data_IF_765824828367
#
_entry.id   IF_765824828367
#
_cell.length_a   1.000
_cell.length_b   1.000
_cell.length_c   1.000
_cell.angle_alpha   90.00
_cell.angle_beta   90.00
_cell.angle_gamma   90.00
#
_symmetry.space_group_name_H-M   'P 1'
#
loop_
_entity.id
_entity.type
_entity.pdbx_description
1 polymer ?
#
# COMPACT_ATOMS: atom_id res chain seq x y z
N UNK A 1 -14.95 27.50 -11.26
CA UNK A 1 -13.70 27.79 -11.38
C UNK A 1 -12.81 27.91 -12.29
N UNK A 2 -11.06 28.11 -12.20
CA UNK A 2 -10.45 28.41 -13.51
C UNK A 2 -8.97 28.20 -12.49
N UNK A 3 -8.12 27.00 -13.08
CA UNK A 3 -6.77 26.48 -12.92
C UNK A 3 -5.71 27.72 -12.79
N UNK A 4 -5.32 28.63 -11.96
CA UNK A 4 -4.17 29.62 -11.89
C UNK A 4 -3.01 28.69 -11.29
N UNK A 5 -1.56 29.87 -12.43
CA UNK A 5 -0.45 29.31 -11.91
C UNK A 5 0.43 29.59 -10.46
N UNK A 6 0.74 29.12 -10.15
CA UNK A 6 1.23 29.68 -8.91
C UNK A 6 3.07 29.49 -8.90
N UNK A 7 3.56 30.37 -8.69
CA UNK A 7 5.47 30.29 -8.36
C UNK A 7 5.87 29.65 -7.15
N UNK A 8 6.97 29.58 -6.96
CA UNK A 8 8.02 29.23 -5.61
C UNK A 8 7.68 29.84 -4.47
N UNK A 9 8.10 31.14 -4.92
CA UNK A 9 7.94 32.50 -3.66
C UNK A 9 6.47 32.60 -3.00
N UNK A 10 5.48 32.35 -3.93
CA UNK A 10 3.90 32.90 -4.10
C UNK A 10 3.70 31.61 -3.23
N UNK A 11 3.98 30.06 -3.20
CA UNK A 11 3.93 29.08 -1.92
C UNK A 11 4.46 29.41 -0.98
N UNK A 12 5.90 29.27 -1.03
CA UNK A 12 6.26 30.28 0.44
C UNK A 12 5.80 30.55 1.14
N UNK A 13 5.38 32.17 0.66
CA UNK A 13 4.19 32.97 1.28
C UNK A 13 3.10 32.33 2.17
N UNK A 14 2.47 31.72 1.03
CA UNK A 14 1.58 30.77 1.77
C UNK A 14 1.80 29.73 2.76
N UNK A 15 2.66 29.01 2.42
CA UNK A 15 3.17 28.07 3.67
C UNK A 15 3.65 28.58 4.75
N UNK A 16 4.27 30.04 4.83
CA UNK A 16 4.85 30.59 6.15
C UNK A 16 3.65 31.28 6.56
N UNK A 17 3.07 32.31 5.86
CA UNK A 17 2.12 32.67 6.46
C UNK A 17 0.28 32.16 6.53
N UNK A 18 0.07 31.64 6.02
CA UNK A 18 -1.48 30.61 6.34
C UNK A 18 -1.07 29.20 6.05
N UNK A 19 -0.48 28.20 6.73
CA UNK A 19 -0.30 26.39 6.32
C UNK A 19 -1.60 26.13 6.79
N UNK A 20 -2.28 26.92 7.80
CA UNK A 20 -3.90 25.79 7.91
C UNK A 20 -4.74 26.38 6.98
N UNK A 21 -4.83 27.37 6.24
CA UNK A 21 -5.50 27.60 4.69
C UNK A 21 -5.20 27.10 3.51
N UNK A 22 -4.16 26.50 3.24
CA UNK A 22 -3.73 25.84 2.24
C UNK A 22 -3.77 24.33 2.36
N UNK A 23 -4.10 23.57 1.21
CA UNK A 23 -3.83 22.60 1.17
C UNK A 23 -3.01 21.69 -0.35
N UNK A 24 -2.00 21.38 0.36
CA UNK A 24 -1.30 20.74 -0.89
C UNK A 24 -1.10 19.46 -1.24
N UNK A 25 -1.43 19.21 -3.07
CA UNK A 25 -1.48 17.60 -3.18
C UNK A 25 -0.47 17.46 -3.91
N UNK A 26 0.38 16.72 -3.59
CA UNK A 26 1.54 15.93 -4.26
C UNK A 26 1.51 14.48 -5.23
N UNK A 27 1.17 14.95 -6.57
CA UNK A 27 0.64 14.02 -7.40
C UNK A 27 1.89 13.20 -8.12
N UNK A 28 3.34 13.13 -7.71
CA UNK A 28 4.69 12.33 -7.83
C UNK A 28 4.25 10.87 -7.43
N UNK A 29 4.61 10.19 -8.21
CA UNK A 29 4.89 8.41 -7.30
C UNK A 29 4.88 8.59 -5.96
N UNK A 30 4.85 7.24 -5.16
CA UNK A 30 4.69 7.57 -3.83
C UNK A 30 6.43 7.21 -3.77
N UNK A 31 6.73 6.84 -4.24
CA UNK A 31 8.42 6.87 -4.11
C UNK A 31 9.33 7.94 -4.19
N UNK A 32 8.74 8.88 -5.43
CA UNK A 32 9.31 10.32 -4.99
C UNK A 32 9.26 11.48 -4.07
N UNK A 33 7.59 10.94 -3.43
CA UNK A 33 7.23 11.48 -2.15
C UNK A 33 7.49 11.18 -0.84
N UNK A 34 8.02 9.42 -0.74
CA UNK A 34 8.09 8.97 0.32
C UNK A 34 10.04 9.35 0.91
N UNK A 35 10.81 9.42 -0.34
CA UNK A 35 11.93 9.51 -0.16
C UNK A 35 12.10 11.03 0.41
N UNK A 36 11.41 12.36 -0.01
CA UNK A 36 11.87 13.81 0.16
C UNK A 36 10.01 14.42 -0.47
N UNK A 37 9.50 15.38 0.34
CA UNK A 37 8.14 15.87 0.35
C UNK A 37 7.90 17.49 0.89
N UNK A 38 6.95 17.84 0.65
CA UNK A 38 6.64 19.49 0.88
C UNK A 38 6.08 19.13 2.28
N UNK A 39 6.72 19.49 3.34
CA UNK A 39 6.02 19.77 4.83
C UNK A 39 4.32 19.75 5.09
N UNK A 40 3.64 18.50 4.93
CA UNK A 40 2.10 18.58 5.23
C UNK A 40 1.32 18.30 3.94
N UNK A 41 2.13 18.70 3.05
CA UNK A 41 1.57 17.86 1.80
C UNK A 41 0.86 16.58 1.85
N UNK A 42 -0.12 15.97 0.98
CA UNK A 42 -0.62 14.57 0.76
C UNK A 42 -0.12 14.45 -0.51
N UNK A 43 0.34 12.81 -0.60
CA UNK A 43 0.25 12.16 -2.02
C UNK A 43 -1.10 11.66 -2.29
N UNK A 44 -1.36 12.25 -3.56
CA UNK A 44 -2.31 11.52 -4.29
C UNK A 44 -1.98 9.87 -5.03
N UNK A 45 -1.64 9.61 -4.39
CA UNK A 45 -1.86 7.83 -5.01
C UNK A 45 -3.14 7.16 -5.59
N UNK A 46 -3.15 7.74 -7.23
CA UNK A 46 -4.26 7.07 -7.79
C UNK A 46 -3.65 5.52 -8.35
N UNK A 47 -4.32 4.72 -8.29
CA UNK A 47 -3.55 3.50 -8.99
C UNK A 47 -4.10 3.21 -10.36
N UNK A 48 -3.16 2.36 -11.03
CA UNK A 48 -2.99 2.31 -12.47
C UNK A 48 -4.12 1.76 -13.08
N UNK A 49 -5.39 1.36 -12.18
CA UNK A 49 -6.60 0.61 -12.66
C UNK A 49 -7.70 1.89 -12.98
N UNK A 50 -7.47 2.98 -11.56
CA UNK A 50 -8.29 4.45 -11.76
C UNK A 50 -8.08 5.39 -13.05
N UNK A 51 -6.30 5.65 -13.25
CA UNK A 51 -5.86 6.50 -13.76
C UNK A 51 -6.32 6.14 -15.73
N UNK A 52 -6.49 4.25 -16.19
CA UNK A 52 -6.98 4.10 -16.95
C UNK A 52 -8.60 4.11 -17.49
N UNK A 53 -8.90 3.71 -16.18
CA UNK A 53 -10.23 4.01 -16.22
C UNK A 53 -10.54 5.78 -16.24
N UNK A 54 -9.89 6.68 -15.66
CA UNK A 54 -10.37 7.88 -15.76
C UNK A 54 -10.01 8.36 -17.65
N UNK A 55 -8.65 8.04 -18.01
CA UNK A 55 -8.56 8.88 -19.14
C UNK A 55 -8.46 10.42 -19.35
N UNK A 56 -8.32 10.73 -18.26
CA UNK A 56 -7.61 12.38 -18.02
C UNK A 56 -9.06 12.42 -17.23
N UNK A 57 -10.23 12.12 -17.83
CA UNK A 57 -11.99 12.71 -16.83
C UNK A 57 -11.44 12.58 -15.50
N UNK A 58 -12.62 13.61 -14.74
CA UNK A 58 -12.69 13.38 -13.07
C UNK A 58 -12.96 12.15 -12.36
N UNK A 59 -12.64 11.49 -11.71
CA UNK A 59 -12.82 10.66 -10.33
C UNK A 59 -13.46 10.91 -9.12
N UNK A 60 -13.95 10.18 -8.84
CA UNK A 60 -15.18 10.55 -7.43
C UNK A 60 -13.79 10.99 -6.24
N UNK A 61 -14.38 12.42 -5.79
CA UNK A 61 -13.25 13.34 -4.86
C UNK A 61 -11.91 12.40 -3.78
N UNK A 62 -13.16 11.32 -3.05
CA UNK A 62 -12.19 10.34 -2.45
C UNK A 62 -10.76 9.29 -2.77
N UNK A 63 -10.88 9.24 -3.89
CA UNK A 63 -9.44 8.83 -4.62
C UNK A 63 -8.72 9.49 -4.75
N UNK A 64 -8.93 11.09 -4.62
CA UNK A 64 -7.91 12.15 -4.67
C UNK A 64 -7.55 13.05 -4.01
N UNK A 65 -8.47 13.04 -2.14
CA UNK A 65 -7.86 13.29 -1.25
C UNK A 65 -9.09 12.45 -0.40
N UNK A 66 -8.29 11.74 0.07
CA UNK A 66 -8.45 10.08 0.69
C UNK A 66 -8.79 10.65 2.45
N UNK A 67 -8.80 11.55 3.00
CA UNK A 67 -8.80 11.95 4.14
C UNK A 67 -10.22 12.84 4.28
N UNK A 68 -10.98 12.39 4.95
CA UNK A 68 -12.41 13.18 5.73
C UNK A 68 -12.46 14.36 5.76
N UNK A 69 -11.15 14.61 6.97
CA UNK A 69 -10.95 16.02 7.05
C UNK A 69 -10.67 17.16 6.34
N UNK A 70 -9.93 16.56 5.67
CA UNK A 70 -9.42 17.13 4.34
C UNK A 70 -10.92 17.64 3.16
N UNK A 71 -11.62 16.29 2.93
CA UNK A 71 -12.43 16.26 2.29
C UNK A 71 -13.41 17.51 2.97
N UNK A 72 -13.69 17.44 3.92
CA UNK A 72 -15.08 18.54 4.50
C UNK A 72 -14.37 20.04 4.53
N UNK A 73 -12.86 20.23 4.71
CA UNK A 73 -12.36 21.28 4.63
C UNK A 73 -12.25 22.22 3.38
N UNK A 74 -12.45 20.94 2.20
CA UNK A 74 -12.91 21.03 0.72
C UNK A 74 -14.07 21.36 0.33
N UNK A 75 -15.43 21.07 0.71
CA UNK A 75 -16.10 21.43 0.31
C UNK A 75 -17.12 22.10 1.46
N UNK A 76 -16.99 23.41 2.27
CA UNK A 76 -17.24 24.34 2.87
C UNK A 76 -16.59 25.32 2.17
N UNK A 77 -18.11 26.06 1.85
CA UNK A 77 -18.15 27.23 1.16
C UNK A 77 -17.37 28.59 1.72
N UNK A 78 -16.91 29.37 0.72
CA UNK A 78 -16.59 30.70 1.14
C UNK A 78 -17.59 31.88 1.65
N UNK A 79 -18.03 31.53 3.09
CA UNK A 79 -18.76 32.45 3.87
C UNK A 79 -18.06 34.22 3.63
N UNK A 80 -19.05 34.86 3.93
CA UNK A 80 -18.58 36.10 3.29
C UNK A 80 -18.39 36.36 4.95
N UNK A 81 -17.52 37.82 4.98
CA UNK A 81 -17.65 37.90 6.44
C UNK A 81 -18.77 39.31 6.66
N UNK A 82 -19.89 38.71 7.17
CA UNK A 82 -20.59 39.36 8.06
C UNK A 82 -20.13 39.75 9.42
N UNK A 83 -20.83 41.11 9.76
CA UNK A 83 -19.96 41.63 11.11
C UNK A 83 -21.05 40.81 12.12
N UNK A 84 -20.26 40.04 12.66
CA UNK A 84 -21.25 39.57 14.49
C UNK A 84 -20.28 40.23 15.50
N UNK A 85 -21.00 41.42 16.53
CA UNK A 85 -20.87 42.30 17.47
C UNK A 85 -20.41 41.45 18.24
N UNK A 86 -20.12 41.90 19.47
CA UNK A 86 -19.58 41.22 21.15
C UNK A 86 -20.76 40.11 21.75
N UNK A 87 -20.32 39.45 22.39
CA UNK A 87 -21.15 38.50 23.19
C UNK A 87 -20.57 37.94 24.12
N UNK A 88 -20.47 38.23 24.89
CA UNK A 88 -20.17 37.91 26.39
C UNK A 88 -20.46 36.72 27.34
N UNK A 89 -20.06 35.44 27.38
CA UNK A 89 -20.63 33.93 27.52
C UNK A 89 -19.52 33.45 28.56
N UNK A 90 -19.43 32.89 29.72
CA UNK A 90 -18.39 32.26 30.21
C UNK A 90 -18.66 30.76 30.03
N UNK A 91 -18.08 29.75 29.78
CA UNK A 91 -18.49 28.23 29.56
C UNK A 91 -17.35 27.41 29.23
N UNK A 92 -16.84 26.70 29.85
CA UNK A 92 -15.70 25.73 29.68
C UNK A 92 -16.03 24.25 29.75
N UNK A 93 -16.72 24.07 28.07
CA UNK A 93 -15.85 22.61 27.66
C UNK A 93 -15.71 22.59 26.78
N UNK A 94 -14.57 21.67 26.16
CA UNK A 94 -13.32 21.77 25.02
C UNK A 94 -14.14 21.51 23.44
N UNK A 95 -15.01 22.83 23.26
CA UNK A 95 -15.36 22.28 21.77
C UNK A 95 -13.72 22.58 20.75
N UNK A 96 -13.68 21.50 19.91
CA UNK A 96 -12.14 22.07 18.76
C UNK A 96 -12.21 23.14 18.07
N UNK A 97 -11.74 24.07 17.75
CA UNK A 97 -12.01 25.44 16.95
C UNK A 97 -12.44 25.08 15.83
N UNK A 98 -13.23 25.93 15.11
CA UNK A 98 -14.21 25.39 13.69
C UNK A 98 -13.29 25.29 13.03
N UNK A 99 -13.29 24.00 11.87
CA UNK A 99 -12.26 23.53 11.20
C UNK A 99 -12.01 25.20 9.75
N UNK A 100 -10.71 25.50 9.64
CA UNK A 100 -10.37 26.63 8.99
C UNK A 100 -10.31 26.26 7.86
N UNK A 101 -11.03 26.95 7.42
CA UNK A 101 -11.71 26.77 5.59
C UNK A 101 -10.34 26.94 4.99
N UNK A 102 -10.46 26.27 3.93
CA UNK A 102 -9.33 26.65 2.69
C UNK A 102 -9.34 27.25 1.58
N UNK A 103 -8.56 28.18 1.68
CA UNK A 103 -8.44 29.53 0.47
C UNK A 103 -7.13 29.01 -0.64
N UNK A 104 -6.85 28.28 -0.83
CA UNK A 104 -6.29 27.85 -1.88
C UNK A 104 -5.88 26.22 -1.51
N UNK A 105 -5.96 25.17 -3.02
CA UNK A 105 -5.39 24.24 -3.26
C UNK A 105 -4.40 23.69 -4.05
N UNK A 106 -3.25 23.53 -4.00
CA UNK A 106 -2.06 23.58 -4.33
C UNK A 106 -1.37 22.26 -5.17
N UNK A 107 -1.91 21.96 -6.62
CA UNK A 107 -1.98 20.99 -7.41
C UNK A 107 -0.16 20.94 -7.25
N UNK A 108 0.58 19.59 -7.19
CA UNK A 108 2.37 19.52 -8.15
C UNK A 108 2.41 18.47 -8.18
N UNK A 109 3.12 18.27 -9.30
CA UNK A 109 3.85 17.03 -10.13
C UNK A 109 5.65 17.31 -10.04
N UNK A 110 5.98 16.57 -10.61
CA UNK A 110 7.46 16.19 -10.39
C UNK A 110 8.29 17.93 -11.00
N UNK A 111 8.03 18.46 -12.06
CA UNK A 111 9.00 19.26 -12.76
C UNK A 111 7.92 19.83 -13.58
N UNK A 112 6.42 19.90 -14.20
CA UNK A 112 5.73 20.24 -15.26
C UNK A 112 5.99 22.11 -15.11
N UNK A 113 6.42 22.84 -15.82
CA UNK A 113 6.27 24.40 -16.17
C UNK A 113 4.80 24.79 -15.99
N UNK A 114 4.02 24.19 -16.58
CA UNK A 114 2.41 24.83 -16.48
C UNK A 114 1.52 23.96 -16.90
N UNK A 115 0.57 24.28 -16.12
CA UNK A 115 -0.49 22.72 -16.24
C UNK A 115 -0.93 22.45 -17.20
N UNK A 116 -1.30 23.34 -18.43
CA UNK A 116 -1.90 23.02 -19.68
C UNK A 116 -0.55 22.48 -20.72
N UNK A 117 0.29 21.89 -20.23
CA UNK A 117 1.51 21.02 -20.41
C UNK A 117 1.77 19.77 -19.75
N UNK A 118 0.29 19.22 -18.90
CA UNK A 118 0.78 18.21 -18.37
C UNK A 118 0.17 16.88 -19.09
N UNK A 119 0.85 15.63 -19.58
CA UNK A 119 -0.29 14.82 -20.37
C UNK A 119 -1.57 14.50 -19.50
N UNK A 120 -2.87 14.30 -20.66
CA UNK A 120 -4.04 13.89 -20.43
C UNK A 120 -4.04 13.22 -19.30
N UNK A 121 -3.91 11.77 -19.11
CA UNK A 121 -3.51 10.65 -18.22
C UNK A 121 -2.73 10.82 -16.81
N UNK A 122 -2.08 11.74 -16.51
CA UNK A 122 -1.10 12.07 -15.19
C UNK A 122 -2.32 11.84 -14.61
N UNK A 123 -1.53 11.86 -13.31
CA UNK A 123 -2.28 11.82 -12.17
C UNK A 123 -2.44 13.31 -11.59
N UNK A 124 -1.67 14.60 -11.99
CA UNK A 124 -1.69 15.80 -11.61
C UNK A 124 -3.39 16.42 -12.79
N UNK A 125 -2.93 15.68 -13.80
CA UNK A 125 -4.00 16.16 -14.60
C UNK A 125 -5.74 15.81 -14.20
N UNK A 126 -6.08 14.86 -13.61
CA UNK A 126 -6.79 13.71 -13.14
C UNK A 126 -7.45 14.60 -11.96
N UNK A 127 -6.41 14.72 -11.03
CA UNK A 127 -6.80 15.79 -9.77
C UNK A 127 -7.11 16.84 -10.27
N UNK A 128 -6.29 17.87 -10.89
CA UNK A 128 -7.14 19.12 -11.49
C UNK A 128 -8.58 19.40 -12.50
N UNK A 129 -8.65 18.04 -13.00
CA UNK A 129 -10.59 17.89 -13.32
C UNK A 129 -10.95 17.82 -12.31
N UNK A 130 -10.55 16.42 -11.11
CA UNK A 130 -11.36 16.00 -10.64
C UNK A 130 -11.59 17.20 -9.57
N UNK A 131 -10.76 17.97 -8.86
CA UNK A 131 -11.09 19.59 -8.00
C UNK A 131 -11.93 20.30 -9.03
N UNK A 132 -11.52 20.49 -10.15
CA UNK A 132 -12.71 21.49 -11.10
C UNK A 132 -14.18 20.95 -11.30
N UNK A 133 -14.39 20.53 -10.67
CA UNK A 133 -15.81 19.34 -11.27
C UNK A 133 -16.55 18.97 -9.73
N UNK A 134 -15.39 18.78 -8.49
CA UNK A 134 -16.27 18.63 -7.32
C UNK A 134 -16.03 19.76 -6.02
N UNK A 135 -15.71 20.91 -6.59
CA UNK A 135 -15.17 21.92 -5.07
C UNK A 135 -16.67 23.57 -5.68
N UNK A 136 -17.14 23.81 -4.90
CA UNK A 136 -18.48 24.55 -4.78
C UNK A 136 -18.05 25.75 -5.38
N UNK A 137 -18.63 26.95 -5.62
CA UNK A 137 -18.37 28.34 -6.15
C UNK A 137 -19.57 29.34 -5.26
N UNK A 138 -18.65 30.35 -4.23
CA UNK A 138 -17.58 30.43 -3.95
C UNK A 138 -16.68 29.13 -3.11
N UNK A 139 -15.42 28.59 -3.33
CA UNK A 139 -14.76 28.01 -2.60
C UNK A 139 -13.37 27.83 -3.11
N UNK A 140 -12.43 26.69 -2.43
CA UNK A 140 -11.10 27.06 -2.75
C UNK A 140 -10.29 27.26 -3.58
N UNK A 141 -9.61 28.14 -3.99
CA UNK A 141 -8.92 28.32 -5.38
C UNK A 141 -7.84 27.27 -5.91
N UNK A 142 -8.26 27.01 -7.05
CA UNK A 142 -7.22 26.08 -7.64
C UNK A 142 -6.25 26.52 -8.48
N UNK A 143 -4.84 26.11 -7.80
CA UNK A 143 -3.77 26.41 -8.03
C UNK A 143 -2.49 25.47 -8.85
N UNK A 144 -2.07 26.11 -9.53
CA UNK A 144 -0.71 24.50 -9.94
C UNK A 144 0.49 25.17 -9.83
N UNK A 145 1.39 24.31 -9.00
CA UNK A 145 2.68 25.10 -8.88
C UNK A 145 3.93 24.60 -10.24
N UNK A 146 4.27 26.29 -10.30
CA UNK A 146 4.98 26.14 -11.86
C UNK A 146 6.86 25.69 -11.58
N UNK A 147 6.71 24.60 -12.67
CA UNK A 147 8.04 23.35 -12.36
C UNK A 147 7.87 22.40 -10.87
N UNK A 148 6.80 22.06 -10.65
CA UNK A 148 6.48 20.94 -10.29
C UNK A 148 7.51 20.94 -8.22
N UNK A 149 7.31 19.94 -7.65
CA UNK A 149 8.42 19.79 -6.53
C UNK A 149 10.13 20.27 -6.85
N UNK A 150 10.14 20.12 -8.58
CA UNK A 150 11.51 20.31 -7.94
C UNK A 150 12.61 21.65 -8.46
N UNK A 151 11.32 22.31 -8.82
CA UNK A 151 11.77 23.89 -9.22
C UNK A 151 11.77 24.57 -7.69
N UNK A 152 10.85 24.05 -7.01
CA UNK A 152 10.28 24.09 -5.42
C UNK A 152 11.68 24.06 -4.53
N UNK A 153 11.79 22.69 -4.16
CA UNK A 153 13.19 21.76 -3.74
C UNK A 153 14.22 22.84 -4.10
N UNK A 154 14.78 22.70 -4.81
CA UNK A 154 15.49 23.65 -5.11
C UNK A 154 16.21 25.19 -5.37
N UNK A 155 14.86 25.37 -4.64
CA UNK A 155 14.64 26.96 -3.99
C UNK A 155 14.49 27.04 -3.02
N UNK A 156 13.83 26.39 -2.07
CA UNK A 156 13.45 26.63 -0.79
C UNK A 156 13.80 25.24 -0.74
N UNK A 157 14.75 24.57 0.27
CA UNK A 157 14.89 23.06 0.34
C UNK A 157 14.19 23.35 1.72
N UNK A 158 14.25 24.49 2.78
CA UNK A 158 13.78 24.38 4.27
C UNK A 158 12.42 24.15 4.40
N UNK A 159 11.75 23.98 3.50
CA UNK A 159 10.06 24.00 3.82
C UNK A 159 9.65 22.39 3.49
N UNK A 160 10.62 21.47 2.87
CA UNK A 160 10.30 20.08 2.76
C UNK A 160 11.25 19.26 4.04
N UNK A 161 10.76 17.77 3.68
CA UNK A 161 10.75 17.06 4.41
C UNK A 161 11.69 16.02 3.47
N UNK A 162 12.80 16.12 3.99
CA UNK A 162 13.87 14.78 3.42
C UNK A 162 14.41 13.66 4.28
N UNK A 163 13.70 12.45 3.88
CA UNK A 163 13.63 11.09 4.76
C UNK A 163 14.97 10.63 4.67
N UNK A 164 16.00 11.27 5.45
CA UNK A 164 17.58 10.72 5.73
C UNK A 164 17.27 9.51 6.07
N UNK A 165 17.73 8.29 6.35
CA UNK A 165 17.75 7.08 6.67
C UNK A 165 18.80 7.48 8.23
N UNK A 166 17.76 7.08 9.40
CA UNK A 166 19.02 7.24 10.59
C UNK A 166 19.79 6.64 10.72
N UNK A 167 21.30 7.58 10.44
CA UNK A 167 22.47 7.61 10.55
C UNK A 167 22.86 8.09 11.86
N UNK A 168 23.74 7.02 12.95
CA UNK A 168 23.88 7.30 14.26
C UNK A 168 25.03 8.79 14.01
N UNK A 169 24.95 9.70 15.45
CA UNK A 169 25.60 11.02 15.37
C UNK A 169 26.86 10.51 15.18
N UNK A 170 28.01 11.57 14.34
CA UNK A 170 29.53 11.51 13.74
C UNK A 170 29.53 12.95 14.34
N UNK A 171 30.77 13.17 15.14
CA UNK A 171 31.46 14.46 15.64
C UNK A 171 32.49 15.89 14.08
N UNK A 172 31.76 16.66 14.80
CA UNK A 172 32.96 18.20 14.29
C UNK A 172 33.89 17.84 13.83
N UNK A 173 34.65 17.05 13.07
CA UNK A 173 36.03 16.89 12.79
C UNK A 173 35.74 16.81 10.98
N UNK A 174 35.32 16.19 10.26
CA UNK A 174 35.69 15.92 8.70
C UNK A 174 34.77 17.19 7.85
N UNK A 175 35.30 18.13 8.30
CA UNK A 175 34.10 19.51 7.34
C UNK A 175 36.13 20.01 6.00
N UNK A 176 36.90 19.26 5.71
CA UNK A 176 37.66 19.94 5.10
C UNK A 176 38.83 18.46 4.16
N UNK A 177 37.97 17.56 3.68
CA UNK A 177 38.39 16.91 2.28
C UNK A 177 37.04 17.01 1.00
N UNK A 178 36.64 17.61 1.45
CA UNK A 178 35.02 17.72 -0.03
C UNK A 178 34.92 18.43 -0.88
N UNK A 179 36.64 19.26 -1.56
CA UNK A 179 36.61 20.15 -2.26
C UNK A 179 37.54 19.44 -3.52
N UNK A 180 37.55 18.24 -3.87
CA UNK A 180 38.15 17.70 -4.95
C UNK A 180 37.66 16.27 -5.63
N UNK A 181 36.40 16.48 -4.90
CA UNK A 181 35.51 14.60 -5.48
C UNK A 181 34.97 15.07 -6.20
N UNK A 182 34.32 15.78 -6.68
CA UNK A 182 33.07 16.55 -7.39
C UNK A 182 32.56 16.06 -8.96
N UNK A 183 33.41 15.06 -9.21
CA UNK A 183 33.89 14.03 -10.83
C UNK A 183 33.18 12.34 -10.22
N UNK A 184 32.48 12.33 -9.53
CA UNK A 184 32.39 10.83 -9.76
C UNK A 184 30.64 10.09 -8.92
N UNK A 185 29.93 9.56 -10.24
CA UNK A 185 29.08 9.31 -9.60
C UNK A 185 28.60 8.47 -8.69
N UNK A 186 27.52 9.04 -7.42
CA UNK A 186 27.32 8.48 -5.85
C UNK A 186 26.51 7.74 -6.89
N UNK A 187 26.66 5.94 -6.56
CA UNK A 187 25.73 4.48 -6.55
C UNK A 187 25.22 4.79 -5.64
N UNK A 188 24.29 5.56 -4.87
CA UNK A 188 23.33 5.47 -3.90
C UNK A 188 22.30 4.07 -4.87
N UNK A 189 22.38 3.10 -3.99
CA UNK A 189 21.47 1.96 -4.04
C UNK A 189 19.65 2.70 -4.18
N UNK A 190 18.53 1.89 -4.91
CA UNK A 190 17.19 2.61 -5.08
C UNK A 190 16.77 2.06 -3.53
N UNK A 191 15.61 2.87 -3.29
CA UNK A 191 15.39 3.52 -2.02
C UNK A 191 14.87 1.95 -1.21
N UNK A 192 14.80 0.97 -2.38
CA UNK A 192 14.52 -0.22 -1.97
C UNK A 192 15.31 -1.47 -1.00
N UNK A 193 16.55 -0.89 -1.88
CA UNK A 193 17.85 -1.73 -1.79
C UNK A 193 18.35 -0.67 -0.36
N UNK A 194 17.92 0.43 0.45
CA UNK A 194 18.40 1.00 1.72
C UNK A 194 17.46 0.05 2.64
N UNK A 195 18.92 -0.20 3.93
CA UNK A 195 19.15 -1.22 4.91
C UNK A 195 19.85 -3.01 4.39
N UNK A 196 18.88 -4.00 5.05
CA UNK A 196 19.02 -5.15 4.52
C UNK A 196 17.47 -6.02 4.75
N UNK A 197 18.17 -7.12 4.21
CA UNK A 197 16.70 -7.91 4.43
C UNK A 197 15.43 -7.77 5.94
N UNK A 198 14.43 -7.86 5.81
CA UNK A 198 13.22 -7.38 6.46
C UNK A 198 12.98 -8.90 6.99
N UNK A 199 13.22 -9.24 8.34
CA UNK A 199 12.68 -10.28 9.33
C UNK A 199 10.77 -9.83 9.22
N UNK A 200 10.05 -11.26 8.58
CA UNK A 200 9.04 -11.04 8.69
C UNK A 200 8.13 -12.44 9.88
N UNK A 201 9.01 -12.99 9.55
CA UNK A 201 9.02 -14.05 11.11
C UNK A 201 10.96 -14.35 11.27
N UNK A 202 11.08 -15.48 12.57
CA UNK A 202 12.52 -15.32 13.00
C UNK A 202 13.17 -16.76 12.01
N UNK A 203 12.60 -17.16 11.27
CA UNK A 203 12.73 -17.74 9.50
C UNK A 203 12.40 -17.37 8.64
N UNK A 204 11.93 -16.04 8.00
CA UNK A 204 11.49 -15.60 7.43
C UNK A 204 11.86 -14.53 6.83
N UNK A 205 12.83 -14.15 5.89
CA UNK A 205 13.19 -12.41 5.65
C UNK A 205 12.80 -12.56 4.23
N UNK A 206 12.31 -10.76 4.01
CA UNK A 206 11.89 -10.50 2.68
C UNK A 206 13.05 -9.49 2.10
N UNK A 207 13.62 -9.35 1.07
CA UNK A 207 14.22 -8.78 0.50
C UNK A 207 14.30 -8.39 -1.44
N UNK A 208 15.12 -7.54 -2.02
CA UNK A 208 15.39 -7.36 -3.09
C UNK A 208 16.75 -8.66 -3.94
N UNK A 209 17.07 -8.18 -4.83
CA UNK A 209 18.20 -9.23 -5.76
C UNK A 209 19.50 -8.52 -5.29
N UNK A 210 19.52 -6.98 -4.95
CA UNK A 210 21.14 -6.37 -3.88
C UNK A 210 20.93 -7.20 -2.59
N UNK A 211 19.75 -7.22 -1.62
CA UNK A 211 19.91 -7.95 -0.38
C UNK A 211 20.87 -9.14 -0.80
N UNK A 212 20.05 -10.09 -1.39
CA UNK A 212 20.67 -11.44 -1.69
C UNK A 212 21.65 -11.59 -2.49
N UNK A 213 22.16 -10.51 -3.04
CA UNK A 213 23.86 -10.81 -3.66
C UNK A 213 24.67 -9.87 -2.14
N UNK A 214 24.36 -9.78 -0.90
CA UNK A 214 25.03 -9.24 -0.09
C UNK A 214 25.51 -10.05 1.33
N UNK A 215 26.59 -11.24 1.15
CA UNK A 215 27.19 -12.04 1.99
C UNK A 215 27.29 -12.06 3.34
N UNK A 216 27.29 -10.29 3.40
CA UNK A 216 27.82 -9.82 4.98
C UNK A 216 26.10 -9.95 5.25
N UNK A 217 24.95 -9.61 4.91
CA UNK A 217 23.37 -9.66 5.54
C UNK A 217 23.33 -10.88 5.36
N UNK A 218 23.38 -11.80 4.56
CA UNK A 218 23.23 -13.25 5.00
C UNK A 218 23.82 -14.01 6.11
N UNK A 219 25.07 -14.05 6.01
CA UNK A 219 25.63 -14.32 7.39
C UNK A 219 25.11 -13.73 8.88
N UNK A 220 25.22 -12.66 8.77
CA UNK A 220 24.74 -11.53 9.85
C UNK A 220 23.03 -12.02 10.18
N UNK A 221 22.52 -12.13 9.50
CA UNK A 221 21.45 -12.70 9.80
C UNK A 221 20.73 -14.45 9.77
N UNK A 222 22.38 -15.23 9.82
CA UNK A 222 22.60 -16.38 9.55
C UNK A 222 21.02 -17.12 8.82
N UNK A 223 20.99 -16.78 7.33
CA UNK A 223 20.78 -17.35 6.35
C UNK A 223 20.87 -18.56 5.98
N UNK A 224 19.96 -19.55 5.93
CA UNK A 224 20.91 -20.98 5.11
C UNK A 224 20.11 -21.16 4.06
N UNK A 225 19.07 -20.31 3.25
CA UNK A 225 18.20 -21.06 1.96
C UNK A 225 17.82 -19.40 0.94
N UNK A 226 18.27 -19.54 -0.04
CA UNK A 226 17.34 -18.38 -0.95
C UNK A 226 16.29 -18.95 -1.48
N UNK A 227 15.04 -18.34 -1.62
CA UNK A 227 14.15 -17.85 -2.99
C UNK A 227 13.66 -17.18 -3.37
N UNK A 228 14.16 -17.69 -5.03
CA UNK A 228 14.31 -16.32 -5.96
C UNK A 228 13.17 -16.68 -6.92
N UNK A 229 12.10 -15.44 -6.71
CA UNK A 229 11.01 -15.21 -7.13
C UNK A 229 10.88 -14.07 -8.59
N UNK A 230 11.86 -13.87 -9.29
CA UNK A 230 12.50 -13.51 -10.64
C UNK A 230 12.60 -14.08 -12.00
N UNK A 231 12.84 -13.47 -12.73
CA UNK A 231 12.77 -14.20 -14.01
C UNK A 231 14.72 -13.99 -14.04
N UNK A 232 15.39 -13.66 -13.73
CA UNK A 232 17.33 -13.66 -13.65
C UNK A 232 17.23 -14.74 -12.32
N UNK A 233 17.74 -15.81 -12.94
CA UNK A 233 18.77 -16.62 -11.93
C UNK A 233 19.95 -16.06 -11.47
N UNK A 234 20.18 -16.14 -10.04
CA UNK A 234 21.22 -15.60 -9.46
C UNK A 234 22.15 -16.61 -9.77
N UNK A 235 23.60 -16.56 -9.86
CA UNK A 235 24.92 -17.89 -10.01
C UNK A 235 25.60 -17.67 -8.83
N UNK A 236 25.63 -16.68 -8.42
CA UNK A 236 27.28 -16.55 -7.14
C UNK A 236 26.74 -16.96 -5.64
N UNK A 237 25.84 -17.95 -5.16
CA UNK A 237 25.60 -18.49 -4.37
C UNK A 237 24.81 -20.25 -4.15
N UNK A 238 24.72 -20.63 -5.41
CA UNK A 238 24.39 -22.00 -5.29
C UNK A 238 24.77 -23.07 -4.49
N UNK A 239 26.11 -22.43 -3.80
CA UNK A 239 26.86 -23.92 -3.45
C UNK A 239 27.13 -23.67 -1.88
N UNK A 240 26.23 -22.33 -1.52
CA UNK A 240 26.52 -21.99 -0.13
C UNK A 240 25.24 -22.14 0.65
N UNK A 241 24.07 -21.88 0.15
CA UNK A 241 23.12 -22.04 0.73
C UNK A 241 21.47 -23.03 -0.22
N UNK A 242 21.42 -23.33 0.81
CA UNK A 242 19.93 -24.13 -0.02
C UNK A 242 19.10 -23.18 -1.08
N UNK A 243 19.04 -23.46 -2.34
CA UNK A 243 18.84 -22.12 -3.35
C UNK A 243 17.74 -22.88 -4.20
N UNK A 244 16.66 -22.14 -4.18
CA UNK A 244 15.51 -22.46 -5.34
C UNK A 244 15.06 -21.50 -5.86
N UNK A 245 14.52 -21.63 -7.30
CA UNK A 245 14.29 -20.31 -7.99
C UNK A 245 12.76 -20.77 -8.87
N UNK A 246 12.06 -19.92 -8.83
CA UNK A 246 11.11 -19.93 -9.22
C UNK A 246 10.54 -18.69 -10.15
N UNK A 247 10.96 -18.86 -11.78
CA UNK A 247 10.74 -17.72 -12.82
C UNK A 247 10.11 -16.99 -13.16
N UNK A 248 9.66 -15.92 -12.14
CA UNK A 248 7.99 -15.26 -11.92
C UNK A 248 8.65 -13.49 -12.93
N UNK A 249 7.57 -13.09 -13.61
CA UNK A 249 7.62 -11.67 -14.40
C UNK A 249 6.43 -10.60 -13.08
N UNK A 250 7.30 -9.92 -12.91
CA UNK A 250 6.21 -8.90 -12.54
C UNK A 250 5.25 -8.21 -13.19
N UNK A 251 3.98 -9.16 -14.09
CA UNK A 251 3.35 -8.76 -15.22
C UNK A 251 2.08 -9.36 -14.11
N UNK A 252 0.91 -8.60 -14.23
CA UNK A 252 -0.52 -8.63 -13.91
C UNK A 252 -1.33 -9.90 -14.51
N UNK A 253 -0.43 -10.04 -16.04
CA UNK A 253 -0.71 -11.46 -16.54
C UNK A 253 0.22 -12.85 -16.66
N UNK A 254 0.80 -12.80 -15.38
CA UNK A 254 1.50 -13.61 -14.66
C UNK A 254 1.12 -14.46 -13.41
N UNK A 255 1.07 -16.07 -13.91
CA UNK A 255 0.15 -16.53 -12.73
C UNK A 255 1.40 -17.19 -11.92
N UNK A 256 1.71 -16.45 -10.47
CA UNK A 256 2.49 -16.88 -9.08
C UNK A 256 1.69 -17.78 -8.28
N UNK A 257 -0.02 -18.15 -8.49
CA UNK A 257 -0.89 -18.54 -7.48
C UNK A 257 -0.32 -20.20 -7.87
N UNK A 258 -0.27 -20.53 -9.11
CA UNK A 258 0.08 -22.34 -9.06
C UNK A 258 1.49 -22.41 -8.19
N UNK A 259 2.72 -21.15 -8.08
CA UNK A 259 3.70 -21.30 -8.00
C UNK A 259 3.66 -21.74 -5.49
N UNK A 260 2.12 -21.12 -5.42
CA UNK A 260 2.44 -21.03 -3.78
C UNK A 260 2.43 -21.92 -2.85
N UNK A 261 2.12 -22.87 -3.58
CA UNK A 261 2.11 -24.22 -2.50
C UNK A 261 4.10 -24.62 -2.82
N UNK A 262 4.22 -24.70 -4.03
CA UNK A 262 5.57 -25.38 -4.31
C UNK A 262 6.54 -23.99 -3.16
N UNK A 263 6.23 -23.01 -2.92
CA UNK A 263 6.65 -22.06 -2.13
C UNK A 263 7.02 -22.00 -1.20
N UNK A 264 5.82 -22.43 -0.55
CA UNK A 264 5.12 -22.63 0.79
C UNK A 264 6.10 -23.77 1.52
N UNK A 265 5.99 -25.17 0.66
CA UNK A 265 6.79 -26.22 1.30
C UNK A 265 8.27 -25.91 1.38
N UNK A 266 8.95 -25.05 0.77
CA UNK A 266 10.25 -25.11 0.63
C UNK A 266 10.31 -23.99 1.74
N UNK A 267 9.65 -22.43 1.96
CA UNK A 267 9.93 -22.06 3.11
C UNK A 267 9.66 -22.99 4.47
N UNK A 268 8.58 -24.04 4.79
CA UNK A 268 8.05 -24.72 5.77
C UNK A 268 9.43 -26.07 5.71
N UNK A 269 9.96 -26.03 4.98
CA UNK A 269 10.83 -27.36 4.93
C UNK A 269 12.58 -26.64 5.87
N UNK A 270 12.93 -25.64 5.14
CA UNK A 270 13.92 -24.51 6.09
C UNK A 270 13.20 -24.48 7.50
N UNK A 271 12.08 -23.49 7.90
CA UNK A 271 11.88 -24.09 8.82
C UNK A 271 11.65 -24.85 10.11
N UNK A 272 11.33 -26.23 9.10
CA UNK A 272 11.82 -27.87 10.02
C UNK A 272 12.82 -27.50 10.22
N UNK A 273 13.95 -27.43 9.25
CA UNK A 273 15.03 -27.64 9.48
C UNK A 273 16.14 -26.90 10.34
N UNK A 274 15.17 -25.78 11.08
CA UNK A 274 15.67 -24.85 12.33
C UNK A 274 16.78 -23.96 11.51
N UNK A 275 16.50 -23.73 10.04
CA UNK A 275 17.33 -22.87 9.31
C UNK A 275 16.70 -21.57 9.23
N UNK A 276 17.09 -20.53 8.54
CA UNK A 276 16.78 -19.17 8.04
C UNK A 276 16.71 -18.82 6.66
N UNK A 277 15.49 -18.48 5.96
CA UNK A 277 15.42 -18.22 4.53
C UNK A 277 15.22 -16.77 4.14
N UNK A 278 15.84 -16.53 3.35
CA UNK A 278 15.61 -15.16 2.25
C UNK A 278 14.67 -15.41 0.87
N UNK A 279 13.56 -14.84 1.17
CA UNK A 279 12.53 -14.95 -0.24
C UNK A 279 12.67 -13.56 -0.96
N UNK A 280 13.27 -13.46 -2.15
CA UNK A 280 13.36 -12.27 -3.12
C UNK A 280 12.87 -12.23 -4.48
N UNK A 281 12.42 -10.68 -5.13
CA UNK A 281 12.49 -10.78 -6.03
C UNK A 281 13.86 -9.47 -6.69
N UNK A 282 13.45 -8.99 -7.86
CA UNK A 282 14.20 -8.21 -8.41
C UNK A 282 14.65 -6.85 -7.39
N UNK A 283 13.15 -5.91 -6.89
CA UNK A 283 13.09 -4.93 -5.93
C UNK A 283 12.38 -5.54 -4.54
N UNK A 284 11.76 -6.34 -4.64
CA UNK A 284 11.80 -6.59 -2.88
C UNK A 284 10.00 -6.13 -2.70
N UNK A 285 9.33 -5.48 -3.96
CA UNK A 285 8.42 -4.84 -4.03
C UNK A 285 6.92 -5.32 -4.14
N UNK A 286 7.08 -6.65 -5.09
CA UNK A 286 5.71 -7.51 -5.47
C UNK A 286 5.99 -8.91 -5.63
N UNK A 287 6.88 -9.73 -6.31
CA UNK A 287 6.86 -11.02 -6.25
C UNK A 287 6.97 -11.81 -5.04
N UNK A 288 7.91 -11.37 -4.44
CA UNK A 288 8.32 -12.32 -3.45
C UNK A 288 7.72 -11.36 -1.72
N UNK A 289 7.23 -10.19 -2.12
CA UNK A 289 5.71 -9.97 -0.58
C UNK A 289 4.11 -10.67 -1.02
N UNK A 290 4.14 -11.44 -2.36
CA UNK A 290 2.89 -11.93 -2.26
C UNK A 290 3.49 -13.67 -2.37
N UNK A 291 4.60 -14.23 -2.09
CA UNK A 291 4.80 -15.40 -1.71
C UNK A 291 4.69 -15.47 0.20
N UNK A 292 5.44 -14.16 0.19
CA UNK A 292 4.98 -13.70 1.98
C UNK A 292 4.14 -13.77 2.19
N UNK A 293 2.78 -12.85 1.84
CA UNK A 293 1.48 -13.45 1.87
C UNK A 293 0.58 -14.53 1.93
N UNK A 294 0.81 -15.38 0.87
CA UNK A 294 0.63 -16.59 0.78
C UNK A 294 0.79 -17.61 1.29
N UNK A 295 2.40 -17.52 1.97
CA UNK A 295 2.62 -18.44 3.05
C UNK A 295 2.27 -17.79 4.85
N UNK A 296 1.93 -16.71 5.02
CA UNK A 296 1.03 -15.77 6.48
C UNK A 296 -0.30 -16.75 6.47
N UNK A 297 -0.98 -16.17 5.04
CA UNK A 297 -2.33 -17.14 5.22
C UNK A 297 -2.52 -18.65 5.76
N UNK A 298 -1.89 -19.65 4.66
CA UNK A 298 -1.82 -20.35 4.37
C UNK A 298 -1.11 -21.14 5.99
N UNK A 299 -0.57 -20.69 6.53
CA UNK A 299 0.62 -21.31 7.54
C UNK A 299 0.53 -20.59 9.00
N UNK A 300 -0.16 -19.26 9.07
CA UNK A 300 -0.51 -18.56 9.73
C UNK A 300 -2.22 -18.46 10.41
N UNK A 301 -2.92 -19.32 9.24
CA UNK A 301 -4.35 -18.65 8.79
C UNK A 301 -4.74 -17.22 9.36
N UNK A 302 -4.00 -16.18 8.92
CA UNK A 302 -4.24 -14.94 8.61
C UNK A 302 -5.31 -14.90 7.36
N UNK A 303 -5.84 -13.86 7.52
CA UNK A 303 -6.17 -13.10 6.32
C UNK A 303 -5.36 -12.52 5.76
N UNK A 304 -5.80 -12.28 4.03
CA UNK A 304 -5.08 -11.41 2.69
C UNK A 304 -4.50 -10.20 3.53
N UNK A 305 -5.79 -9.41 4.00
CA UNK A 305 -5.55 -7.97 4.68
C UNK A 305 -4.61 -7.94 5.79
N UNK A 306 -5.01 -8.93 6.75
CA UNK A 306 -3.49 -9.09 7.98
C UNK A 306 -2.33 -9.19 7.31
N UNK A 307 -1.75 -10.23 5.86
CA UNK A 307 -0.93 -10.53 6.08
C UNK A 307 -0.28 -9.72 5.45
N UNK A 308 -1.15 -8.49 4.36
CA UNK A 308 -0.64 -7.52 3.45
C UNK A 308 0.22 -6.57 4.56
N UNK A 309 -0.98 -6.25 6.01
CA UNK A 309 -0.30 -5.10 6.55
C UNK A 309 0.95 -5.31 7.50
N UNK A 310 0.36 -6.57 8.27
CA UNK A 310 1.79 -7.51 8.79
C UNK A 310 2.50 -7.62 7.97
N UNK A 311 3.26 -7.50 6.50
CA UNK A 311 4.43 -7.13 6.21
C UNK A 311 4.77 -5.78 5.66
N UNK A 312 3.27 -5.25 5.58
CA UNK A 312 3.64 -3.70 4.99
C UNK A 312 4.24 -2.80 6.29
N UNK A 313 4.25 -3.07 7.66
CA UNK A 313 4.50 -2.59 8.99
C UNK A 313 5.93 -2.88 8.86
N UNK A 314 6.19 -3.94 8.20
CA UNK A 314 7.76 -4.35 8.33
C UNK A 314 8.66 -3.62 7.05
N UNK A 315 7.98 -3.63 5.73
CA UNK A 315 8.38 -2.92 5.01
C UNK A 315 7.37 -2.65 4.31
N UNK A 316 7.47 -0.97 4.41
CA UNK A 316 6.32 0.10 4.08
C UNK A 316 6.30 0.33 2.03
N UNK A 317 7.33 0.00 1.77
CA UNK A 317 7.60 -0.18 0.63
C UNK A 317 6.77 -1.15 -0.38
N UNK A 318 6.53 -2.20 0.31
CA UNK A 318 5.55 -3.25 -0.81
C UNK A 318 4.23 -2.78 -1.08
N UNK A 319 4.20 -3.64 -2.17
CA UNK A 319 2.87 -3.07 -3.57
C UNK A 319 2.84 -4.58 -4.52
N UNK A 320 2.38 -5.40 -4.19
CA UNK A 320 2.33 -6.85 -4.88
C UNK A 320 0.96 -6.14 -6.23
N UNK A 321 1.36 -6.31 -7.65
CA UNK A 321 0.53 -6.19 -8.64
C UNK A 321 -0.74 -6.15 -8.73
N UNK A 322 -1.47 -5.67 -9.23
CA UNK A 322 -2.80 -6.23 -9.38
C UNK A 322 -3.33 -7.58 -9.37
N UNK A 323 -2.74 -8.13 -10.73
CA UNK A 323 -3.03 -9.25 -10.91
C UNK A 323 -2.86 -10.35 -9.46
N UNK A 324 -1.80 -10.41 -9.21
CA UNK A 324 -1.12 -11.05 -8.00
C UNK A 324 -2.21 -10.45 -6.69
N UNK A 325 -2.77 -9.57 -6.51
CA UNK A 325 -3.37 -9.05 -5.69
C UNK A 325 -4.72 -10.08 -5.60
N UNK A 326 -5.41 -9.75 -6.92
CA UNK A 326 -6.50 -10.45 -7.23
C UNK A 326 -6.48 -12.29 -6.87
N UNK A 327 -5.38 -12.85 -7.37
CA UNK A 327 -4.58 -14.22 -7.27
C UNK A 327 -4.46 -14.69 -5.60
N UNK A 328 -3.92 -13.67 -4.87
CA UNK A 328 -4.06 -13.64 -3.31
C UNK A 328 -5.41 -13.65 -2.71
N UNK A 329 -6.39 -13.00 -3.26
CA UNK A 329 -7.91 -13.17 -3.18
C UNK A 329 -8.50 -14.35 -3.42
N UNK A 330 -8.50 -14.99 -4.71
CA UNK A 330 -8.68 -16.53 -4.56
C UNK A 330 -8.43 -16.92 -4.11
N UNK A 331 -6.73 -17.41 -4.03
CA UNK A 331 -6.42 -18.50 -2.92
C UNK A 331 -6.95 -18.52 -1.47
N UNK A 332 -6.78 -17.16 -0.82
CA UNK A 332 -7.57 -16.32 0.68
C UNK A 332 -8.63 -17.51 0.60
N UNK A 333 -10.04 -17.43 -0.46
CA UNK A 333 -10.88 -18.15 -0.47
C UNK A 333 -11.03 -19.95 -0.77
N UNK A 334 -9.99 -20.43 -1.26
CA UNK A 334 -9.98 -21.36 -1.40
C UNK A 334 -9.30 -22.06 0.11
N UNK A 335 -8.25 -21.65 0.78
CA UNK A 335 -7.49 -21.79 1.66
C UNK A 335 -8.41 -21.55 2.86
N UNK A 336 -9.09 -21.38 3.20
CA UNK A 336 -10.27 -20.86 4.59
C UNK A 336 -11.83 -21.47 4.19
N UNK A 337 -11.92 -21.78 2.79
CA UNK A 337 -13.46 -22.62 2.62
C UNK A 337 -12.88 -24.15 2.66
N UNK A 338 -11.72 -24.27 2.71
CA UNK A 338 -11.72 -26.06 2.99
C UNK A 338 -10.92 -26.03 4.23
N UNK A 339 -11.52 -25.42 5.24
CA UNK A 339 -11.87 -26.07 6.68
C UNK A 339 -12.67 -27.14 6.97
N UNK A 340 -12.64 -28.18 7.32
CA UNK A 340 -13.89 -29.06 7.31
C UNK A 340 -14.74 -28.87 8.52
N UNK A 341 -16.12 -28.32 7.91
CA UNK A 341 -17.51 -28.79 8.70
C UNK A 341 -17.68 -29.59 9.07
N UNK A 342 -18.18 -29.88 10.74
CA UNK A 342 -18.92 -31.12 10.50
C UNK A 342 -19.64 -31.46 9.82
N UNK A 343 -20.17 -32.77 9.75
CA UNK A 343 -21.05 -33.64 8.95
C UNK A 343 -22.28 -33.20 8.83
N UNK A 344 -23.08 -32.37 8.20
CA UNK A 344 -24.35 -31.75 8.19
C UNK A 344 -25.29 -33.43 7.95
N UNK A 345 -26.26 -33.45 8.46
CA UNK A 345 -26.86 -34.18 8.07
C UNK A 345 -27.69 -34.31 6.73
N UNK A 346 -27.42 -35.35 6.13
CA UNK A 346 -28.11 -35.10 4.56
C UNK A 346 -30.43 -35.58 4.94
N UNK A 347 -30.74 -34.59 4.78
CA UNK A 347 -31.98 -33.88 4.68
C UNK A 347 -32.54 -33.25 3.15
N UNK A 348 -33.09 -34.53 2.72
CA UNK A 348 -33.64 -34.42 0.94
C UNK A 348 -34.53 -33.40 0.99
N UNK A 349 -34.61 -33.23 0.16
CA UNK A 349 -36.19 -32.34 -0.50
C UNK A 349 -36.15 -32.29 -2.00
N UNK A 350 -37.50 -32.61 -2.85
CA UNK A 350 -37.83 -32.60 -3.61
C UNK A 350 -37.79 -31.46 -4.71
N UNK A 351 -37.13 -31.81 -6.18
CA UNK A 351 -37.51 -30.95 -6.89
C UNK A 351 -39.13 -30.97 -7.58
N UNK A 352 -39.76 -29.49 -7.63
CA UNK A 352 -40.98 -29.91 -8.81
C UNK A 352 -40.47 -28.69 -9.40
N UNK A 353 -40.79 -28.62 -10.96
CA UNK A 353 -40.09 -27.86 -11.58
C UNK A 353 -41.82 -26.99 -11.73
N UNK A 354 -41.50 -25.95 -12.64
CA UNK A 354 -42.41 -25.10 -13.04
C UNK A 354 -41.72 -24.02 -13.88
N UNK A 355 -43.00 -24.19 -15.64
CA UNK A 355 -42.61 -23.00 -16.24
C UNK A 355 -41.37 -23.54 -17.02
N UNK A 356 -41.43 -24.68 -18.39
CA UNK A 356 -41.10 -24.53 -19.62
C UNK A 356 -42.04 -24.13 -20.49
N UNK A 357 -41.93 -23.18 -21.49
CA UNK A 357 -42.80 -22.89 -22.80
C UNK A 357 -42.40 -22.22 -23.72
N UNK A 358 -42.57 -22.85 -24.86
CA UNK A 358 -41.69 -22.58 -25.96
C UNK A 358 -42.58 -21.72 -27.16
N UNK A 359 -41.82 -20.46 -27.75
CA UNK A 359 -42.30 -20.21 -28.70
C UNK A 359 -41.17 -19.99 -29.76
N UNK A 360 -41.31 -20.53 -31.32
CA UNK A 360 -39.90 -20.23 -32.33
C UNK A 360 -39.76 -19.07 -33.33
N UNK A 361 -38.83 -19.34 -33.52
CA UNK A 361 -38.91 -19.12 -35.23
C UNK A 361 -38.95 -17.20 -35.56
N UNK A 362 -37.57 -16.46 -35.70
CA UNK A 362 -37.55 -15.73 -36.85
C UNK A 362 -36.03 -15.54 -37.14
N UNK A 363 -35.05 -15.40 -38.35
CA UNK A 363 -34.00 -14.83 -38.96
C UNK A 363 -33.31 -14.15 -38.41
N UNK A 364 -32.31 -13.80 -37.58
CA UNK A 364 -30.59 -13.07 -38.10
C UNK A 364 -29.83 -12.20 -38.17
N UNK A 365 -29.58 -11.76 -37.65
CA UNK A 365 -28.65 -10.51 -38.40
C UNK A 365 -26.99 -10.97 -36.86
N UNK A 366 -26.00 -9.97 -37.95
CA UNK A 366 -24.61 -10.51 -37.06
C UNK A 366 -24.58 -8.84 -36.20
N UNK A 367 -24.37 -8.81 -34.89
CA UNK A 367 -24.31 -7.81 -34.21
C UNK A 367 -23.29 -8.14 -32.78
N UNK A 368 -22.12 -7.49 -32.75
CA UNK A 368 -21.18 -7.52 -31.23
C UNK A 368 -21.61 -6.08 -30.54
N UNK A 369 -21.79 -6.97 -28.94
CA UNK A 369 -21.67 -5.87 -27.85
C UNK A 369 -21.90 -6.94 -26.68
N UNK A 370 -20.96 -7.14 -25.99
CA UNK A 370 -21.33 -7.85 -24.57
C UNK A 370 -21.32 -6.57 -23.58
N UNK A 371 -22.62 -6.25 -23.22
CA UNK A 371 -22.83 -5.30 -21.97
C UNK A 371 -23.19 -5.96 -20.95
N UNK A 372 -22.25 -5.94 -19.90
CA UNK A 372 -22.72 -6.57 -18.54
C UNK A 372 -23.88 -5.29 -18.14
N UNK A 373 -24.76 -5.89 -17.18
CA UNK A 373 -25.82 -4.65 -16.47
C UNK A 373 -24.91 -3.88 -14.64
N UNK A 374 -25.53 -2.98 -14.66
CA UNK A 374 -25.49 -2.54 -13.45
C UNK A 374 -26.74 -2.07 -12.69
N UNK A 375 -26.21 -2.74 -11.55
CA UNK A 375 -27.72 -2.97 -10.57
C UNK A 375 -27.33 -2.83 -9.26
N UNK A 376 -28.04 -1.36 -9.00
CA UNK A 376 -28.58 -0.73 -7.86
C UNK A 376 -28.11 -1.38 -6.11
N UNK A 377 -27.16 -1.24 -5.80
CA UNK A 377 -27.23 -1.97 -4.49
C UNK A 377 -28.21 -0.44 -3.38
N UNK A 378 -29.01 -1.16 -2.89
CA UNK A 378 -30.62 -0.46 -2.49
C UNK A 378 -29.91 -0.53 -0.96
N UNK A 379 -29.91 0.60 -0.35
CA UNK A 379 -29.66 0.42 1.29
C UNK A 379 -30.31 -0.59 1.93
N UNK A 380 -29.64 -1.43 2.82
CA UNK A 380 -30.05 -2.11 4.24
C UNK A 380 -30.03 -1.47 5.49
N UNK A 381 -31.01 -1.39 6.41
CA UNK A 381 -30.62 -0.88 7.52
C UNK A 381 -30.03 -2.02 8.42
N UNK A 382 -29.12 -1.02 9.19
CA UNK A 382 -28.52 -1.49 10.27
C UNK A 382 -29.25 -1.97 11.96
N UNK A 383 -29.58 -3.04 12.00
CA UNK A 383 -30.30 -3.38 13.50
C UNK A 383 -29.49 -4.44 14.18
N UNK A 384 -28.74 -3.67 15.26
CA UNK A 384 -27.91 -3.85 16.29
C UNK A 384 -28.75 -4.79 17.35
N UNK A 385 -28.41 -5.88 17.73
CA UNK A 385 -29.06 -6.41 18.73
C UNK A 385 -27.52 -6.38 20.28
N UNK A 386 -27.55 -5.68 20.78
CA UNK A 386 -26.24 -5.81 21.82
C UNK A 386 -26.11 -7.33 22.97
N UNK A 387 -25.85 -8.62 23.09
CA UNK A 387 -25.87 -9.44 23.76
C UNK A 387 -24.56 -9.43 24.98
N UNK A 388 -24.28 -8.98 26.15
CA UNK A 388 -23.53 -9.16 27.19
C UNK A 388 -23.31 -11.19 27.19
N UNK A 389 -21.92 -11.46 27.47
CA UNK A 389 -21.33 -12.25 27.87
C UNK A 389 -20.66 -12.26 29.02
N UNK A 390 -21.20 -12.91 29.96
CA UNK A 390 -20.94 -12.87 31.68
C UNK A 390 -19.11 -13.42 31.64
N UNK A 391 -18.53 -13.11 32.08
CA UNK A 391 -16.99 -13.48 32.83
C UNK A 391 -17.79 -14.78 34.27
N UNK A 392 -17.04 -15.19 34.24
CA UNK A 392 -16.50 -15.74 35.42
C UNK A 392 -15.64 -17.48 35.19
N UNK A 393 -15.33 -17.54 36.42
CA UNK A 393 -13.39 -18.04 36.14
C UNK A 393 -13.34 -19.50 36.55
N UNK A 394 -12.15 -20.01 36.64
CA UNK A 394 -11.05 -20.87 36.90
C UNK A 394 -11.38 -22.11 37.51
N UNK A 395 -10.55 -23.07 36.54
CA UNK A 395 -9.79 -24.21 37.23
C UNK A 395 -8.85 -23.96 36.66
N UNK A 396 -7.74 -24.30 37.84
CA UNK A 396 -6.38 -24.79 37.45
C UNK A 396 -6.02 -26.21 37.57
N UNK A 397 -5.50 -26.94 37.15
CA UNK A 397 -4.50 -28.53 37.94
C UNK A 397 -3.50 -28.94 37.13
N UNK A 398 -2.37 -28.47 37.64
CA UNK A 398 -1.23 -29.59 37.50
C UNK A 398 -0.92 -30.35 38.30
N UNK A 399 0.46 -31.10 37.98
CA UNK A 399 1.04 -32.58 38.60
C UNK A 399 0.15 -33.72 37.65
N UNK A 400 0.70 -34.97 38.08
CA UNK A 400 2.48 -35.22 37.92
C UNK A 400 2.60 -36.60 37.33
N UNK A 401 3.52 -36.83 36.57
CA UNK A 401 4.50 -38.24 36.29
C UNK A 401 3.76 -39.91 36.37
N UNK A 402 4.93 -40.63 35.67
CA UNK A 402 4.71 -41.92 35.83
C UNK A 402 3.73 -42.59 35.68
N UNK A 403 4.12 -44.08 35.51
CA UNK A 403 4.80 -44.91 34.50
C UNK A 403 4.69 -45.44 32.94
N UNK A 404 5.40 -46.60 32.71
CA UNK A 404 6.20 -47.78 32.11
C UNK A 404 6.27 -47.97 31.04
N UNK A 405 7.55 -48.32 30.93
CA UNK A 405 7.52 -49.84 29.70
C UNK A 405 9.62 -49.86 29.20
N UNK A 406 10.38 -50.42 29.84
CA UNK A 406 11.78 -50.77 30.05
C UNK A 406 11.82 -51.68 28.98
N UNK A 407 12.49 -51.32 28.20
CA UNK A 407 14.09 -52.57 27.83
C UNK A 407 15.30 -51.44 27.34
N UNK A 408 16.28 -51.84 27.50
CA UNK A 408 17.31 -52.88 27.40
C UNK A 408 17.71 -53.53 25.93
N UNK A 409 18.55 -53.94 25.34
CA UNK A 409 20.08 -53.23 26.36
C UNK A 409 21.65 -53.23 24.91
N UNK A 410 22.31 -52.91 25.41
CA UNK A 410 24.10 -52.80 24.91
C UNK A 410 24.74 -52.64 23.87
N UNK A 411 25.68 -51.51 24.11
CA UNK A 411 26.46 -51.13 22.76
C UNK A 411 27.61 -51.49 23.77
N UNK A 412 28.68 -52.13 22.60
CA UNK A 412 30.22 -51.63 22.46
C UNK A 412 30.17 -51.40 20.77
#
# INVERSE_FOLDING_TARGET
MKVTTLDSGRLKQLLRNEPARCLVLDCRPYLSYSASCLRGSLNVNLNSTVIRRAHGRPVPLHFVVPDEAARGRLLLPLARPEESDAGTGEGDDRVPPPPRLLTAVIVLDQNTRHWRKLKKESTAQIVLNTLLASLPEPGARICFLKGGYETFYSQYPEFCIDVKPVSQERTEADRSINSLYEKQCIHQNPAYDQGGPVEILPFLYLGSAYHASKCEFLANLNITALLNVSRKRSEPFTDQYCYKWIPVEDSHTADISSHFQEAIEFIDCIRRAGGKILVHCEAGISRSPTICMAYLMKMRKFRLEEAFDYIKQRRSLISPNFGFMGQLLQYESEILSSAPSPPVASCKRDAVSFFTEELTLSKGFEGSCFAFPTSVLSSVPIHSPVHQLKLNPIAAASSCWTLLGTRDNTVP
#
